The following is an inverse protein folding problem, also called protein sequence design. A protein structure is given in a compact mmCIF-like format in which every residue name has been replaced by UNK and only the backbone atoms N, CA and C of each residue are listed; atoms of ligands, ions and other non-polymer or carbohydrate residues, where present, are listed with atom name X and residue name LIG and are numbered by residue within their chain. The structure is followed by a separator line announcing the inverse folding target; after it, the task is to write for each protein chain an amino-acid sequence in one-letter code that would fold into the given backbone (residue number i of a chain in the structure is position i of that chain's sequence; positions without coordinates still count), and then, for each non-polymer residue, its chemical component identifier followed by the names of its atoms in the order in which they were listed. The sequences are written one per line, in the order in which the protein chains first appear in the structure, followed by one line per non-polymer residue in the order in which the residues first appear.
data_IF_667730138155
#
_entry.id   IF_667730138155
#
_cell.length_a   1.000
_cell.length_b   1.000
_cell.length_c   1.000
_cell.angle_alpha   90.00
_cell.angle_beta   90.00
_cell.angle_gamma   90.00
#
_symmetry.space_group_name_H-M   'P 1'
#
loop_
_entity.id
_entity.type
_entity.pdbx_description
1 polymer ?
#
# COMPACT_ATOMS: atom_id res chain seq x y z
N UNK A 1 1.29 -18.42 -7.96
CA UNK A 1 1.56 -19.62 -6.39
C UNK A 1 2.04 -18.07 -5.88
N UNK A 2 1.76 -17.74 -4.57
CA UNK A 2 2.58 -16.65 -3.72
C UNK A 2 4.10 -17.21 -3.42
N UNK A 3 5.22 -16.28 -3.63
CA UNK A 3 6.34 -16.31 -3.15
C UNK A 3 5.89 -17.21 -1.92
N UNK A 4 7.03 -18.43 -1.36
CA UNK A 4 6.57 -19.44 -0.46
C UNK A 4 5.83 -19.97 0.16
N UNK A 5 5.13 -20.49 -1.09
CA UNK A 5 3.79 -21.33 -0.60
C UNK A 5 4.57 -22.37 -0.45
N UNK A 6 5.30 -23.24 -0.42
CA UNK A 6 5.47 -24.19 -0.09
C UNK A 6 6.40 -23.40 1.38
N UNK A 7 6.69 -23.30 1.57
CA UNK A 7 7.08 -22.59 3.04
C UNK A 7 5.98 -21.99 4.30
N UNK A 8 6.50 -22.42 5.73
CA UNK A 8 5.36 -21.64 6.55
C UNK A 8 5.87 -20.46 6.83
N UNK A 9 4.80 -19.11 6.62
CA UNK A 9 5.27 -18.09 7.02
C UNK A 9 5.78 -17.36 8.03
N UNK A 10 5.23 -18.07 9.41
CA UNK A 10 5.53 -18.46 10.66
C UNK A 10 7.21 -18.75 10.57
N UNK A 11 7.38 -19.45 10.08
CA UNK A 11 8.82 -20.12 10.37
C UNK A 11 9.81 -19.00 9.74
N UNK A 12 9.36 -18.07 8.26
CA UNK A 12 10.26 -17.73 7.56
C UNK A 12 10.54 -16.10 8.15
N UNK A 13 9.49 -15.60 8.78
CA UNK A 13 9.78 -14.62 9.77
C UNK A 13 10.19 -14.57 10.68
N UNK A 14 10.37 -16.12 11.48
CA UNK A 14 11.20 -16.06 12.66
C UNK A 14 12.51 -15.86 12.29
N UNK A 15 12.84 -16.68 11.18
CA UNK A 15 14.50 -16.50 10.65
C UNK A 15 14.94 -15.51 10.00
N UNK A 16 13.79 -14.39 9.14
CA UNK A 16 14.25 -13.04 8.90
C UNK A 16 14.76 -12.28 10.23
N UNK A 17 14.00 -12.55 11.76
CA UNK A 17 14.00 -11.87 12.93
C UNK A 17 15.27 -12.09 13.67
N UNK A 18 15.90 -13.23 13.63
CA UNK A 18 16.97 -13.90 14.09
C UNK A 18 18.08 -13.13 13.86
N UNK A 19 18.65 -12.25 14.27
CA UNK A 19 19.87 -11.40 13.98
C UNK A 19 20.69 -11.98 14.47
N UNK A 20 21.07 -13.55 15.26
CA UNK A 20 21.96 -14.30 15.27
C UNK A 20 23.11 -14.82 13.97
N UNK A 21 21.95 -15.37 12.61
CA UNK A 21 21.72 -15.82 11.65
C UNK A 21 23.25 -15.19 11.20
N UNK A 22 24.57 -16.21 10.72
CA UNK A 22 25.33 -15.29 9.83
C UNK A 22 25.47 -16.47 8.50
N UNK A 23 25.36 -15.88 7.44
CA UNK A 23 24.94 -14.36 7.05
C UNK A 23 23.43 -14.06 7.69
N UNK A 24 22.80 -13.22 7.92
CA UNK A 24 21.69 -13.31 7.84
C UNK A 24 20.67 -13.31 7.10
N UNK A 25 19.52 -14.43 7.76
CA UNK A 25 18.07 -14.75 6.05
C UNK A 25 17.63 -13.35 5.63
N UNK A 26 17.63 -14.01 4.11
CA UNK A 26 17.25 -13.31 2.96
C UNK A 26 16.82 -14.38 2.28
N UNK A 27 14.74 -13.79 2.47
CA UNK A 27 14.20 -14.85 1.42
C UNK A 27 14.42 -14.65 0.22
N UNK A 28 14.12 -15.85 -0.64
CA UNK A 28 14.66 -15.54 -2.65
C UNK A 28 13.59 -15.00 -3.07
N UNK A 29 14.17 -14.49 -3.75
CA UNK A 29 13.07 -13.26 -4.83
C UNK A 29 12.17 -14.46 -5.65
N UNK A 30 11.04 -14.33 -5.84
CA UNK A 30 9.96 -14.99 -5.99
C UNK A 30 10.34 -15.63 -7.74
N UNK A 31 9.92 -16.53 -7.99
CA UNK A 31 9.26 -16.93 -9.63
C UNK A 31 9.15 -16.34 -10.41
N UNK A 32 9.16 -15.84 -11.58
CA UNK A 32 9.28 -14.79 -12.39
C UNK A 32 9.24 -13.26 -12.07
N UNK A 33 10.09 -13.08 -11.30
CA UNK A 33 10.36 -11.40 -10.96
C UNK A 33 11.16 -11.08 -12.16
N UNK A 34 11.60 -9.91 -12.80
CA UNK A 34 12.21 -9.18 -13.53
C UNK A 34 13.81 -9.07 -13.12
N UNK A 35 14.40 -9.68 -14.25
CA UNK A 35 15.79 -9.73 -13.59
C UNK A 35 16.28 -8.24 -12.71
N UNK A 36 16.18 -7.00 -13.38
CA UNK A 36 16.61 -6.08 -13.08
C UNK A 36 16.05 -5.29 -11.49
N UNK A 37 14.59 -6.13 -11.24
CA UNK A 37 14.19 -6.16 -10.32
C UNK A 37 15.21 -7.03 -9.15
N UNK A 38 15.36 -8.21 -9.10
CA UNK A 38 16.02 -8.89 -8.72
C UNK A 38 16.80 -8.82 -8.28
N UNK A 39 18.02 -7.69 -9.18
CA UNK A 39 19.30 -7.08 -9.05
C UNK A 39 19.21 -6.26 -7.79
N UNK A 40 18.42 -5.08 -8.38
CA UNK A 40 18.21 -4.26 -7.61
C UNK A 40 17.77 -4.58 -5.88
N UNK A 41 17.24 -5.42 -5.69
CA UNK A 41 16.82 -6.35 -4.74
C UNK A 41 17.58 -6.72 -3.77
N UNK A 42 18.94 -7.55 -4.43
CA UNK A 42 20.07 -8.79 -3.92
C UNK A 42 21.29 -7.69 -3.16
N UNK A 43 20.79 -6.05 -4.23
CA UNK A 43 21.88 -5.19 -3.79
C UNK A 43 21.27 -4.46 -2.45
N UNK A 44 20.32 -4.53 -2.20
CA UNK A 44 19.78 -3.43 -1.17
C UNK A 44 19.42 -4.38 0.01
N UNK A 45 19.44 -5.60 0.02
CA UNK A 45 19.55 -7.10 1.15
C UNK A 45 21.10 -7.10 1.30
N UNK A 46 21.97 -6.41 0.95
CA UNK A 46 23.47 -6.54 1.04
C UNK A 46 23.87 -6.42 3.05
N UNK A 47 24.76 -7.67 3.17
CA UNK A 47 24.83 -7.53 4.61
C UNK A 47 25.90 -6.26 5.21
N UNK A 48 26.42 -6.12 4.23
CA UNK A 48 27.23 -4.64 4.17
C UNK A 48 26.55 -3.59 3.83
N UNK A 49 25.76 -2.71 4.69
CA UNK A 49 25.25 -1.58 4.98
C UNK A 49 26.06 -0.42 4.08
N UNK A 50 27.09 -0.35 4.05
CA UNK A 50 27.48 0.75 2.43
C UNK A 50 27.85 -0.19 1.18
N UNK A 51 27.84 -1.71 0.90
CA UNK A 51 27.19 -1.76 -0.01
C UNK A 51 25.58 -1.85 -0.61
N UNK A 52 25.01 -1.32 0.11
CA UNK A 52 23.69 -1.08 -0.33
C UNK A 52 23.68 0.44 -1.29
N UNK A 53 22.52 0.58 -2.50
CA UNK A 53 22.86 1.36 -3.24
C UNK A 53 22.24 2.35 -2.49
N UNK A 54 22.40 3.78 -2.83
CA UNK A 54 21.35 5.07 -2.63
C UNK A 54 19.96 4.82 -2.97
N UNK A 55 18.93 5.40 -2.76
CA UNK A 55 17.73 6.29 -3.18
C UNK A 55 17.96 6.41 -4.56
N UNK A 56 18.61 7.09 -5.00
CA UNK A 56 18.77 7.83 -6.17
C UNK A 56 19.16 6.52 -7.59
N UNK A 57 20.39 5.25 -6.74
CA UNK A 57 20.20 4.33 -7.16
C UNK A 57 19.37 3.39 -7.48
N UNK A 58 18.87 3.15 -7.02
CA UNK A 58 17.41 2.20 -6.69
C UNK A 58 16.44 3.03 -7.77
N UNK A 59 16.21 4.54 -7.70
CA UNK A 59 15.55 5.00 -8.37
C UNK A 59 15.54 4.53 -10.11
N UNK A 60 17.41 5.05 -10.14
CA UNK A 60 18.06 4.29 -11.22
C UNK A 60 17.88 3.03 -11.81
N UNK A 61 17.98 1.92 -10.95
CA UNK A 61 17.97 0.70 -11.16
C UNK A 61 16.59 0.69 -11.59
N UNK A 62 15.54 0.83 -10.98
CA UNK A 62 14.39 0.77 -11.23
C UNK A 62 13.69 1.52 -12.41
N UNK A 63 14.59 2.53 -13.13
CA UNK A 63 13.66 3.56 -13.80
C UNK A 63 13.29 2.72 -15.52
N UNK A 64 12.43 3.06 -16.35
CA UNK A 64 11.83 2.19 -17.00
C UNK A 64 10.95 1.21 -16.98
N UNK A 65 10.43 1.21 -15.37
CA UNK A 65 9.06 -0.01 -14.71
C UNK A 65 8.08 0.81 -14.92
N UNK A 66 7.91 1.78 -14.80
CA UNK A 66 6.43 2.70 -15.20
C UNK A 66 6.09 3.32 -14.12
N UNK A 67 6.67 3.89 -13.15
CA UNK A 67 6.62 5.07 -11.67
C UNK A 67 6.39 6.31 -12.24
N UNK A 68 5.07 6.62 -12.58
CA UNK A 68 4.84 7.73 -12.61
C UNK A 68 4.10 8.64 -11.63
N UNK A 69 4.82 9.74 -10.93
CA UNK A 69 4.57 10.52 -9.44
C UNK A 69 3.78 11.47 -9.35
N UNK A 70 4.01 12.75 -10.62
CA UNK A 70 3.59 14.05 -10.42
C UNK A 70 2.17 14.39 -10.21
N UNK A 71 0.84 13.79 -10.01
CA UNK A 71 -0.18 14.61 -9.75
C UNK A 71 -1.01 14.78 -8.24
N UNK A 72 -0.43 13.87 -7.93
CA UNK A 72 -1.24 13.39 -6.39
C UNK A 72 -0.77 14.36 -4.91
N UNK A 73 0.25 15.32 -4.85
CA UNK A 73 0.36 15.63 -4.14
C UNK A 73 -0.15 16.81 -4.41
N UNK A 74 -0.33 17.62 -5.19
CA UNK A 74 -0.92 19.27 -4.83
C UNK A 74 -2.50 19.31 -4.51
N UNK A 75 -3.44 18.60 -4.43
CA UNK A 75 -5.03 18.49 -4.29
C UNK A 75 -4.81 18.24 -2.71
N UNK A 76 -3.64 17.77 -1.92
CA UNK A 76 -3.95 17.17 -0.35
C UNK A 76 -2.93 18.90 0.20
N UNK A 77 -2.11 19.45 -0.83
CA UNK A 77 -1.95 20.50 0.00
C UNK A 77 -2.77 21.78 0.18
N UNK A 78 -3.54 21.43 -0.72
CA UNK A 78 -5.57 22.70 -0.46
C UNK A 78 -5.99 22.98 0.71
N UNK A 79 -5.84 21.57 1.69
CA UNK A 79 -6.92 21.36 2.50
C UNK A 79 -5.94 21.31 3.97
N UNK A 80 -5.20 22.86 4.05
CA UNK A 80 -4.28 23.09 5.05
C UNK A 80 -4.79 23.59 6.83
N UNK A 81 -5.75 22.54 7.07
CA UNK A 81 -6.13 22.21 8.72
C UNK A 81 -5.92 21.34 9.28
N UNK A 82 -5.02 20.85 9.70
CA UNK A 82 -4.44 19.32 10.33
C UNK A 82 -5.89 19.01 11.29
N UNK A 83 -6.52 19.49 11.88
CA UNK A 83 -8.05 19.28 11.95
C UNK A 83 -8.96 18.14 11.20
N UNK A 84 -9.14 18.79 9.93
CA UNK A 84 -9.80 18.41 8.70
C UNK A 84 -9.09 16.94 8.02
N UNK A 85 -8.03 16.88 8.15
CA UNK A 85 -7.72 15.98 7.65
C UNK A 85 -8.00 14.54 8.49
N UNK A 86 -7.94 14.68 9.57
CA UNK A 86 -8.25 13.40 10.56
C UNK A 86 -9.88 13.50 10.16
N UNK A 87 -10.70 14.32 10.55
CA UNK A 87 -11.69 14.16 10.39
C UNK A 87 -12.49 13.56 8.80
N UNK A 88 -11.78 13.70 8.09
CA UNK A 88 -11.68 12.87 6.66
C UNK A 88 -11.47 11.95 6.44
N UNK A 89 -10.50 10.71 7.58
CA UNK A 89 -9.92 9.55 7.36
C UNK A 89 -10.54 8.56 8.46
N UNK A 90 -10.69 9.35 9.44
CA UNK A 90 -11.41 8.44 10.63
C UNK A 90 -12.24 9.04 11.01
N UNK A 91 -13.69 8.15 11.69
CA UNK A 91 -14.59 8.35 12.49
C UNK A 91 -14.39 9.27 13.41
N UNK A 92 -15.60 10.24 13.80
CA UNK A 92 -14.86 11.24 14.36
C UNK A 92 -14.27 11.17 15.73
N UNK A 93 -14.70 9.91 16.92
CA UNK A 93 -14.02 9.43 17.77
C UNK A 93 -12.90 9.05 18.00
N UNK A 94 -12.24 8.17 16.59
CA UNK A 94 -11.05 8.26 16.39
C UNK A 94 -10.12 9.45 16.07
N UNK A 95 -10.58 10.13 15.23
CA UNK A 95 -10.12 11.33 15.22
C UNK A 95 -9.85 12.17 16.15
N UNK A 96 -10.67 12.48 17.00
CA UNK A 96 -10.02 13.28 18.13
C UNK A 96 -9.59 12.72 19.20
N UNK A 97 -9.89 11.56 19.24
CA UNK A 97 -8.08 10.91 20.61
C UNK A 97 -7.09 10.79 19.37
N UNK A 98 -6.63 10.56 18.35
CA UNK A 98 -5.77 11.24 17.78
C UNK A 98 -5.40 12.38 18.21
N UNK A 99 -6.37 13.46 17.93
CA UNK A 99 -6.10 14.73 17.91
C UNK A 99 -5.22 14.93 19.31
N UNK A 100 -6.07 14.26 20.18
CA UNK A 100 -5.63 14.57 21.86
C UNK A 100 -4.53 13.72 22.18
N UNK A 101 -3.72 12.93 21.36
CA UNK A 101 -2.53 12.01 21.35
C UNK A 101 -2.98 10.56 22.23
N UNK A 102 -3.85 10.52 21.97
CA UNK A 102 -4.55 8.97 22.64
C UNK A 102 -4.28 7.98 21.57
N UNK A 103 -3.63 6.82 22.55
CA UNK A 103 -3.53 5.62 21.74
C UNK A 103 -5.10 4.39 21.36
N UNK A 104 -5.69 4.71 19.94
CA UNK A 104 -6.92 4.20 19.31
C UNK A 104 -6.69 2.54 19.88
N UNK A 105 -7.71 2.17 20.53
CA UNK A 105 -7.92 0.60 20.73
C UNK A 105 -8.30 0.13 19.74
N UNK A 106 -7.92 -1.09 19.15
CA UNK A 106 -9.25 -1.95 18.13
C UNK A 106 -10.28 -1.83 18.20
N UNK A 107 -11.54 -2.07 17.51
CA UNK A 107 -12.48 -2.32 17.67
C UNK A 107 -13.37 -3.39 17.30
N UNK A 108 -13.49 -4.54 18.15
CA UNK A 108 -14.14 -5.36 17.38
C UNK A 108 -15.61 -5.11 17.21
N UNK A 109 -16.21 -5.38 16.04
CA UNK A 109 -17.98 -5.10 15.44
C UNK A 109 -18.27 -7.00 15.24
N UNK A 110 -19.27 -6.94 16.24
CA UNK A 110 -20.17 -8.21 16.25
C UNK A 110 -21.13 -8.93 15.09
N UNK A 111 -20.95 -8.02 13.94
CA UNK A 111 -21.62 -7.93 12.65
C UNK A 111 -20.94 -6.74 11.51
N UNK A 112 -20.20 -7.46 10.45
CA UNK A 112 -20.18 -6.60 9.45
C UNK A 112 -20.65 -7.04 8.40
N UNK A 113 -20.55 -6.35 6.83
CA UNK A 113 -20.97 -6.67 5.79
C UNK A 113 -19.38 -6.47 5.02
N UNK A 114 -19.06 -7.56 3.95
CA UNK A 114 -17.78 -7.41 3.40
C UNK A 114 -18.42 -7.46 1.90
N UNK A 115 -18.04 -6.11 1.17
CA UNK A 115 -18.51 -6.04 -0.43
C UNK A 115 -17.01 -6.78 -1.16
N UNK A 116 -17.37 -7.64 -1.97
CA UNK A 116 -16.56 -8.20 -3.26
C UNK A 116 -16.66 -7.49 -4.18
N UNK A 117 -16.04 -6.67 -5.04
CA UNK A 117 -16.47 -6.20 -6.15
C UNK A 117 -14.99 -6.32 -7.25
N UNK A 118 -15.85 -6.60 -8.28
CA UNK A 118 -14.75 -6.50 -9.54
C UNK A 118 -15.49 -5.60 -10.74
N UNK A 119 -14.61 -4.88 -10.93
CA UNK A 119 -14.89 -4.26 -12.78
C UNK A 119 -14.32 -4.98 -13.81
N UNK A 120 -15.89 -5.60 -14.30
CA UNK A 120 -15.36 -6.59 -16.08
C UNK A 120 -14.53 -5.77 -16.89
N UNK A 121 -13.54 -6.60 -17.62
CA UNK A 121 -12.84 -5.79 -18.13
C UNK A 121 -11.04 -4.52 -17.59
N UNK A 122 -11.63 -4.43 -17.01
CA UNK A 122 -10.74 -3.81 -15.47
C UNK A 122 -9.58 -3.71 -16.42
N UNK A 123 -8.94 -4.68 -16.61
CA UNK A 123 -6.95 -5.12 -17.12
C UNK A 123 -6.84 -4.80 -18.03
N UNK A 124 -8.03 -4.32 -19.52
CA UNK A 124 -7.89 -4.13 -20.39
C UNK A 124 -8.18 -2.34 -21.12
N UNK A 125 -9.16 -2.29 -19.86
CA UNK A 125 -9.14 -0.12 -19.92
C UNK A 125 -8.09 0.14 -19.21
N UNK A 126 -7.13 -0.01 -18.04
CA UNK A 126 -5.96 -0.06 -17.22
C UNK A 126 -4.87 0.24 -18.08
N UNK A 127 -5.03 -0.81 -19.00
CA UNK A 127 -3.94 -0.74 -20.32
C UNK A 127 -3.56 0.59 -21.12
N UNK A 128 -5.27 0.47 -21.51
CA UNK A 128 -5.50 1.88 -22.42
C UNK A 128 -5.46 3.47 -22.36
N UNK A 129 -6.02 3.53 -20.62
CA UNK A 129 -5.86 4.19 -20.12
C UNK A 129 -4.40 4.91 -19.59
N UNK A 130 -4.47 6.26 -19.39
CA UNK A 130 -3.09 6.98 -18.81
C UNK A 130 -3.63 6.43 -17.36
N UNK A 131 -2.59 6.36 -16.23
CA UNK A 131 -3.09 6.15 -14.58
C UNK A 131 -3.88 7.08 -14.52
N UNK A 132 -3.27 8.86 -14.63
CA UNK A 132 -4.38 9.57 -14.30
C UNK A 132 -6.11 9.57 -14.25
N UNK A 133 -6.28 9.28 -15.92
CA UNK A 133 -7.44 8.58 -16.65
C UNK A 133 -8.15 7.50 -15.58
N UNK A 134 -7.32 6.40 -15.07
CA UNK A 134 -7.52 5.17 -14.40
C UNK A 134 -8.22 5.67 -12.73
N UNK A 135 -7.15 6.63 -12.50
CA UNK A 135 -7.59 6.85 -10.92
C UNK A 135 -8.89 8.03 -10.59
N UNK A 136 -8.97 8.75 -12.05
CA UNK A 136 -10.25 9.69 -12.13
C UNK A 136 -12.05 8.71 -12.48
N UNK A 137 -11.81 7.71 -12.91
CA UNK A 137 -12.72 6.71 -12.80
C UNK A 137 -12.73 5.83 -11.79
N UNK A 138 -11.97 5.54 -11.31
CA UNK A 138 -11.75 4.78 -9.86
C UNK A 138 -12.93 5.87 -8.49
N UNK A 139 -11.86 7.26 -8.86
CA UNK A 139 -12.22 8.08 -7.79
C UNK A 139 -13.87 8.40 -8.22
N UNK A 140 -14.46 8.37 -9.11
CA UNK A 140 -15.86 8.47 -9.32
C UNK A 140 -16.75 7.37 -9.09
N UNK A 141 -16.49 6.07 -9.62
CA UNK A 141 -16.84 5.12 -9.22
C UNK A 141 -16.99 4.65 -7.40
N UNK A 142 -16.36 5.10 -6.89
CA UNK A 142 -15.99 4.85 -4.89
C UNK A 142 -16.68 6.14 -4.78
N UNK A 143 -16.49 7.80 -5.51
CA UNK A 143 -17.19 8.42 -4.93
C UNK A 143 -19.44 8.81 -5.22
N UNK A 144 -19.17 7.68 -6.17
CA UNK A 144 -21.02 7.26 -6.16
C UNK A 144 -21.24 5.88 -4.74
N UNK A 145 -20.41 5.20 -4.65
CA UNK A 145 -20.49 4.30 -3.71
C UNK A 145 -20.51 4.96 -2.22
N UNK A 146 -19.65 5.72 -2.14
CA UNK A 146 -19.73 7.02 -0.61
C UNK A 146 -20.95 7.42 -0.39
N UNK A 147 -21.53 7.88 -1.47
CA UNK A 147 -22.97 8.91 -1.13
C UNK A 147 -24.13 7.67 -1.17
N UNK A 148 -24.10 6.83 -1.98
CA UNK A 148 -24.80 5.52 -1.44
C UNK A 148 -25.11 5.13 -0.16
N UNK A 149 -23.62 4.72 0.34
CA UNK A 149 -23.66 5.24 2.04
C UNK A 149 -24.19 6.12 2.89
N UNK A 150 -23.55 7.37 2.34
CA UNK A 150 -24.33 7.77 3.36
C UNK A 150 -25.66 8.41 3.07
N UNK A 151 -26.43 7.99 2.13
CA UNK A 151 -27.54 8.29 2.11
C UNK A 151 -28.31 6.69 2.36
N UNK A 152 -27.87 5.68 2.53
CA UNK A 152 -28.56 4.78 3.43
C UNK A 152 -28.04 4.30 5.13
N UNK A 153 -27.37 5.65 5.66
CA UNK A 153 -26.87 5.71 6.83
C UNK A 153 -25.94 4.71 7.14
N UNK A 154 -24.71 4.03 6.17
CA UNK A 154 -24.32 2.85 5.99
C UNK A 154 -22.66 3.51 6.56
N UNK A 155 -21.78 2.82 7.68
CA UNK A 155 -20.41 2.93 7.88
C UNK A 155 -19.87 2.10 7.03
N UNK A 156 -18.95 3.21 6.25
CA UNK A 156 -18.03 2.13 5.13
C UNK A 156 -16.63 2.18 6.33
N UNK A 157 -15.56 1.52 5.81
CA UNK A 157 -14.38 0.68 6.77
C UNK A 157 -13.84 0.42 5.39
N UNK A 158 -12.32 1.49 4.89
CA UNK A 158 -11.39 1.26 3.84
C UNK A 158 -10.29 0.47 4.24
#
# INVERSE_FOLDING_TARGET
KLPYWDEEVSHVLSMVADTALRPPYRPLAPAGCPSRVVEVMEKCWANDPLGRPSFEAIEWGLSGLGVQSSAFFSLREASRKKTDVLHGVFPPHIAQALVRGETVQPEEHAMCTVLFMDIVGFTALSQRLSPSLVADLLNRLFGCLDQLCEQHGVWKLE
#
